data_IF_382419216564
#
_entry.id   IF_382419216564
#
_cell.length_a   1.000
_cell.length_b   1.000
_cell.length_c   1.000
_cell.angle_alpha   90.00
_cell.angle_beta   90.00
_cell.angle_gamma   90.00
#
_symmetry.space_group_name_H-M   'P 1'
#
loop_
_entity.id
_entity.type
_entity.pdbx_description
1 polymer ?
#
# COMPACT_ATOMS: atom_id res chain seq x y z
N UNK A 1 -3.80 -12.99 8.71
CA UNK A 1 -5.02 -11.79 7.98
C UNK A 1 -4.68 -10.53 7.83
N UNK A 2 -4.30 -10.70 6.06
CA UNK A 2 -4.68 -9.32 5.48
C UNK A 2 -6.16 -9.15 5.34
N UNK A 3 -6.70 -8.32 5.56
CA UNK A 3 -7.79 -7.90 5.17
C UNK A 3 -7.85 -6.96 3.62
N UNK A 4 -7.95 -7.69 2.69
CA UNK A 4 -8.22 -7.46 1.36
C UNK A 4 -9.62 -6.48 1.33
N UNK A 5 -9.74 -5.26 1.34
CA UNK A 5 -11.04 -4.37 1.19
C UNK A 5 -11.87 -4.65 -0.08
N UNK A 6 -12.39 -6.36 0.06
CA UNK A 6 -13.45 -6.20 -0.60
C UNK A 6 -14.72 -5.95 0.17
N UNK A 7 -14.97 -4.76 0.05
CA UNK A 7 -16.29 -4.59 0.82
C UNK A 7 -17.64 -4.74 -0.14
N UNK A 8 -18.33 -6.12 0.43
CA UNK A 8 -19.92 -6.75 -0.57
C UNK A 8 -20.59 -5.49 -0.83
N UNK A 9 -21.22 -5.18 -2.22
CA UNK A 9 -22.14 -4.01 -2.05
C UNK A 9 -23.35 -3.86 -1.27
N UNK A 10 -23.48 -5.17 -0.08
CA UNK A 10 -24.31 -5.04 1.12
C UNK A 10 -23.75 -4.09 1.99
N UNK A 11 -22.42 -4.04 2.26
CA UNK A 11 -21.27 -3.28 3.51
C UNK A 11 -21.25 -2.22 2.40
N UNK A 12 -21.46 -1.67 1.23
CA UNK A 12 -21.38 -0.55 0.40
C UNK A 12 -22.51 0.46 0.94
N UNK A 13 -23.77 -0.37 0.35
CA UNK A 13 -24.56 0.24 0.96
C UNK A 13 -24.95 0.89 2.27
N UNK A 14 -24.53 0.14 3.17
CA UNK A 14 -24.71 0.48 4.34
C UNK A 14 -23.81 1.68 4.70
N UNK A 15 -22.59 1.90 4.48
CA UNK A 15 -21.63 2.90 4.63
C UNK A 15 -22.01 3.89 4.18
N UNK A 16 -22.70 4.20 2.71
CA UNK A 16 -22.44 5.11 2.46
C UNK A 16 -23.90 6.16 3.17
N UNK A 17 -25.27 5.36 3.23
CA UNK A 17 -25.91 6.23 4.12
C UNK A 17 -25.69 6.57 5.77
N UNK A 18 -24.35 6.61 6.34
CA UNK A 18 -24.32 6.86 7.66
C UNK A 18 -22.80 8.42 7.24
N UNK A 19 -22.47 8.05 6.15
CA UNK A 19 -21.66 9.43 5.37
C UNK A 19 -21.20 8.92 3.85
N UNK A 20 -21.05 10.07 3.11
CA UNK A 20 -19.84 10.10 1.99
C UNK A 20 -19.24 8.69 1.97
N UNK A 21 -19.04 8.15 2.14
CA UNK A 21 -17.72 6.53 1.76
C UNK A 21 -17.19 6.67 0.48
N UNK A 22 -16.07 7.34 0.02
CA UNK A 22 -15.20 6.85 -1.26
C UNK A 22 -14.33 5.55 -0.78
N UNK A 23 -15.14 4.88 -1.63
CA UNK A 23 -14.66 3.11 -1.69
C UNK A 23 -14.28 3.29 -3.58
N UNK A 24 -13.50 2.61 -4.14
CA UNK A 24 -12.71 2.79 -5.33
C UNK A 24 -14.04 1.08 -5.66
N UNK A 25 -14.51 1.04 -6.94
CA UNK A 25 -15.19 0.05 -7.42
C UNK A 25 -13.88 -1.17 -7.84
N UNK A 26 -14.35 -2.64 -7.41
CA UNK A 26 -13.78 -3.48 -7.66
C UNK A 26 -13.63 -3.65 -9.56
N UNK A 27 -14.15 -3.24 -10.10
CA UNK A 27 -14.09 -3.51 -11.82
C UNK A 27 -13.26 -2.04 -11.79
N UNK A 28 -13.00 -0.96 -11.15
CA UNK A 28 -12.21 0.61 -11.82
C UNK A 28 -11.60 0.82 -10.80
N UNK A 29 -10.56 0.11 -10.43
CA UNK A 29 -10.06 0.77 -8.98
C UNK A 29 -8.65 2.08 -9.85
N UNK A 30 -9.01 3.01 -9.48
CA UNK A 30 -8.91 4.43 -9.17
C UNK A 30 -8.07 4.49 -8.62
N UNK A 31 -6.68 4.41 -9.58
CA UNK A 31 -5.49 4.60 -8.98
C UNK A 31 -4.80 6.43 -8.53
N UNK A 32 -5.78 6.91 -9.27
CA UNK A 32 -5.53 8.38 -8.62
C UNK A 32 -5.12 8.91 -7.94
N UNK A 33 -5.23 7.79 -6.80
CA UNK A 33 -4.88 8.48 -5.39
C UNK A 33 -3.72 7.70 -5.34
N UNK A 34 -3.01 7.01 -5.73
CA UNK A 34 -2.00 6.43 -5.36
C UNK A 34 -0.61 7.34 -5.89
N UNK A 35 -0.86 7.87 -6.90
CA UNK A 35 0.19 8.65 -7.49
C UNK A 35 0.66 9.79 -6.82
N UNK A 36 1.30 9.73 -5.54
CA UNK A 36 2.02 10.60 -4.81
C UNK A 36 3.45 10.86 -4.66
N UNK A 37 3.77 11.56 -4.05
CA UNK A 37 5.37 12.28 -3.89
C UNK A 37 6.19 10.59 -3.74
N UNK A 38 5.69 9.63 -2.39
CA UNK A 38 5.95 8.51 -2.05
C UNK A 38 5.18 7.65 -2.02
N UNK A 39 5.16 6.06 -2.39
CA UNK A 39 4.15 4.91 -2.69
C UNK A 39 4.80 4.03 -1.47
N UNK A 40 4.17 3.52 -0.71
CA UNK A 40 4.59 2.09 0.15
C UNK A 40 3.97 0.72 0.09
N UNK A 41 4.13 -0.03 -0.37
CA UNK A 41 3.44 -1.41 -0.24
C UNK A 41 3.97 -2.40 0.28
N UNK A 42 2.87 -2.46 1.47
CA UNK A 42 3.38 -3.55 2.45
C UNK A 42 2.58 -4.94 2.05
N UNK A 43 4.01 -5.55 1.83
CA UNK A 43 3.54 -7.15 1.25
C UNK A 43 4.10 -8.22 1.32
N UNK A 44 4.76 -7.93 2.33
CA UNK A 44 5.68 -9.09 3.12
C UNK A 44 5.09 -10.08 4.07
N UNK A 45 3.66 -10.08 3.60
CA UNK A 45 2.64 -10.85 4.17
C UNK A 45 2.21 -12.44 3.20
N UNK A 46 2.58 -11.82 1.92
CA UNK A 46 1.57 -12.28 0.58
C UNK A 46 3.39 -12.90 -0.27
N UNK A 47 3.91 -13.88 -0.14
CA UNK A 47 5.02 -14.18 -1.29
C UNK A 47 4.26 -13.85 -2.70
N UNK A 48 5.13 -13.31 -3.60
CA UNK A 48 5.16 -12.81 -4.72
C UNK A 48 4.28 -11.64 -4.96
N UNK A 49 3.48 -10.89 -3.75
CA UNK A 49 2.79 -10.03 -4.06
C UNK A 49 3.41 -8.38 -4.86
N UNK A 50 4.28 -8.52 -4.21
CA UNK A 50 5.64 -7.34 -4.91
C UNK A 50 5.18 -7.76 -6.34
N UNK A 51 5.73 -9.00 -7.25
CA UNK A 51 5.94 -9.47 -8.30
C UNK A 51 4.60 -8.83 -9.49
N UNK A 52 3.10 -9.18 -8.60
CA UNK A 52 2.09 -9.36 -9.07
C UNK A 52 1.91 -8.03 -9.52
N UNK A 53 1.81 -6.71 -8.23
CA UNK A 53 1.94 -5.52 -8.51
C UNK A 53 2.28 -4.77 -9.60
N UNK A 54 3.75 -5.00 -9.77
CA UNK A 54 4.20 -4.55 -10.59
C UNK A 54 4.59 -4.83 -11.91
N UNK A 55 3.72 -5.62 -12.90
CA UNK A 55 3.03 -6.43 -13.44
C UNK A 55 1.96 -5.35 -14.21
N UNK A 56 0.86 -5.20 -13.19
CA UNK A 56 -0.55 -4.28 -13.49
C UNK A 56 0.18 -3.10 -13.98
N UNK A 57 -0.69 -3.38 -15.56
CA UNK A 57 -0.32 -2.10 -16.56
C UNK A 57 -1.12 0.06 -16.12
N UNK A 58 -1.63 -0.74 -15.21
CA UNK A 58 -2.29 0.69 -14.41
C UNK A 58 -1.49 1.16 -13.08
N UNK A 59 -0.68 0.35 -12.83
CA UNK A 59 0.67 0.70 -11.79
C UNK A 59 1.81 1.61 -12.58
N UNK A 60 2.30 0.46 -13.53
CA UNK A 60 3.33 1.19 -14.40
C UNK A 60 2.68 2.66 -15.07
N UNK A 61 1.67 2.73 -15.68
CA UNK A 61 0.90 4.15 -15.38
C UNK A 61 1.16 5.38 -14.93
N UNK A 62 1.87 5.04 -13.51
CA UNK A 62 1.65 6.17 -12.49
C UNK A 62 3.33 6.86 -12.10
N UNK A 63 3.36 7.85 -12.31
CA UNK A 63 4.53 8.31 -12.45
C UNK A 63 5.40 8.39 -10.99
N UNK A 64 4.99 7.80 -9.66
CA UNK A 64 5.32 7.35 -8.82
C UNK A 64 6.31 5.71 -8.92
N UNK A 65 5.42 5.02 -9.93
CA UNK A 65 6.17 4.00 -10.22
C UNK A 65 7.49 4.18 -11.77
N UNK A 66 6.98 4.77 -12.48
CA UNK A 66 7.81 5.54 -13.42
C UNK A 66 9.08 6.12 -12.91
N UNK A 67 8.90 6.55 -11.85
CA UNK A 67 10.04 7.68 -11.19
C UNK A 67 10.52 6.56 -10.38
N UNK A 68 10.62 5.48 -9.92
CA UNK A 68 11.17 4.89 -8.79
C UNK A 68 10.57 5.21 -7.58
N UNK A 69 9.44 6.05 -7.34
CA UNK A 69 9.43 7.02 -6.05
C UNK A 69 8.47 5.99 -5.07
N UNK A 70 9.02 4.34 -5.45
CA UNK A 70 8.02 3.52 -5.07
C UNK A 70 8.66 2.59 -3.72
N UNK A 71 8.33 2.28 -2.82
CA UNK A 71 8.68 1.36 -1.43
C UNK A 71 8.12 0.28 -1.74
N UNK A 72 8.17 -1.06 -1.96
CA UNK A 72 7.82 -1.97 -1.45
C UNK A 72 8.79 -3.16 -0.28
N UNK A 73 7.96 -3.05 1.18
CA UNK A 73 7.99 -3.73 2.05
C UNK A 73 8.13 -5.15 2.17
N UNK A 74 8.81 -6.17 1.61
CA UNK A 74 8.23 -7.36 0.82
C UNK A 74 8.98 -8.84 1.71
N UNK A 75 10.03 -7.71 2.86
CA UNK A 75 10.68 -8.24 4.03
C UNK A 75 9.32 -8.68 4.89
N UNK A 76 9.56 -9.89 5.27
CA UNK A 76 8.15 -10.14 6.67
C UNK A 76 8.38 -9.50 7.81
N UNK A 77 9.69 -9.63 8.03
CA UNK A 77 9.44 -8.84 9.63
C UNK A 77 9.97 -7.58 9.42
N UNK A 78 9.73 -6.69 8.53
CA UNK A 78 10.10 -5.55 8.38
C UNK A 78 8.29 -4.96 8.25
N UNK A 79 7.71 -5.94 7.60
CA UNK A 79 5.92 -5.77 7.34
C UNK A 79 5.35 -5.93 8.75
N UNK A 80 5.79 -6.99 9.04
CA UNK A 80 5.06 -7.56 10.56
C UNK A 80 5.66 -6.07 11.25
N UNK A 81 6.46 -5.60 11.33
CA UNK A 81 7.06 -4.74 12.47
C UNK A 81 5.91 -2.98 12.34
N UNK A 82 5.92 -2.79 10.96
CA UNK A 82 5.35 -1.64 10.59
C UNK A 82 3.85 -1.56 11.39
N UNK A 83 3.21 -3.37 10.25
CA UNK A 83 1.57 -3.50 10.57
C UNK A 83 1.37 -3.52 12.14
N UNK A 84 2.17 -4.21 13.00
CA UNK A 84 2.10 -4.11 14.51
C UNK A 84 2.36 -2.70 15.31
N UNK A 85 3.29 -2.16 14.96
CA UNK A 85 3.47 -0.69 15.14
C UNK A 85 3.43 -0.33 16.98
N UNK A 86 4.35 -1.56 17.54
CA UNK A 86 4.54 -1.60 18.73
C UNK A 86 5.49 -0.90 19.46
N UNK A 87 5.50 -0.64 20.81
CA UNK A 87 6.97 -0.03 21.26
C UNK A 87 7.80 -0.85 21.18
N UNK A 88 7.97 -2.08 20.99
CA UNK A 88 9.04 -3.07 20.55
C UNK A 88 9.36 -2.78 18.79
N UNK A 89 8.09 -2.61 18.32
CA UNK A 89 9.00 -2.89 17.16
C UNK A 89 8.98 -1.50 16.18
N UNK A 90 8.55 -0.70 16.62
CA UNK A 90 8.26 0.71 15.78
C UNK A 90 10.13 0.98 15.41
N UNK A 91 10.97 0.98 16.89
CA UNK A 91 11.78 1.70 16.33
C UNK A 91 13.14 0.62 14.96
N UNK A 92 12.65 -0.54 15.34
CA UNK A 92 12.96 -1.48 14.42
C UNK A 92 12.23 -1.24 12.85
N UNK A 93 11.33 -0.71 12.68
CA UNK A 93 10.42 -0.74 11.12
C UNK A 93 11.46 1.08 11.15
N UNK A 94 11.38 1.65 12.02
CA UNK A 94 12.18 3.04 11.35
C UNK A 94 13.58 3.01 10.72
N UNK A 95 14.02 2.17 12.06
CA UNK A 95 15.67 1.99 11.08
C UNK A 95 15.75 1.33 10.04
N UNK A 96 14.78 0.14 9.52
CA UNK A 96 14.68 -0.43 8.33
C UNK A 96 14.00 0.46 7.45
N UNK A 97 13.50 0.94 7.60
CA UNK A 97 12.47 1.97 6.48
C UNK A 97 12.37 3.34 6.54
N UNK A 98 13.27 4.54 7.53
CA UNK A 98 13.60 5.84 7.62
C UNK A 98 14.66 5.79 5.84
N UNK A 99 15.77 4.98 6.00
CA UNK A 99 16.89 5.28 4.22
C UNK A 99 16.23 4.91 3.55
N UNK A 100 14.99 4.41 2.90
CA UNK A 100 14.91 3.72 1.89
C UNK A 100 13.77 4.94 1.54
N UNK A 101 13.05 5.22 2.57
CA UNK A 101 11.88 6.17 2.27
C UNK A 101 12.61 7.86 2.04
N UNK A 102 13.84 7.48 2.31
CA UNK A 102 14.51 9.06 2.19
C UNK A 102 14.84 8.82 0.86
N UNK A 103 15.92 7.69 0.43
CA UNK A 103 15.68 8.05 -0.60
C UNK A 103 14.87 7.88 -2.13
N UNK A 104 13.57 7.54 -1.82
CA UNK A 104 12.41 7.65 -2.79
C UNK A 104 12.03 8.81 -2.51
N UNK A 105 12.37 9.91 -1.58
CA UNK A 105 11.86 11.15 -1.69
C UNK A 105 12.46 12.35 -2.11
N UNK A 106 13.81 11.85 -2.48
CA UNK A 106 14.99 12.49 -3.15
C UNK A 106 14.79 12.64 -4.79
N UNK A 107 13.84 11.59 -5.12
CA UNK A 107 14.18 11.50 -6.79
C UNK A 107 12.80 12.30 -7.25
#
# INVERSE_FOLDING_TARGET
>A
MAQYIDVSHDAYDRLSEIAPTVTTSPDHPDFGMLDLDVLVWNTGSSEGASDRIRVIPTYQALNVAKDGRDVFVDDPIVSGAMTWGTVLSLPFAIDALVPRLSVAASR
#
